data_IF_679803411697
#
_entry.id   IF_679803411697
#
_cell.length_a   1.000
_cell.length_b   1.000
_cell.length_c   1.000
_cell.angle_alpha   90.00
_cell.angle_beta   90.00
_cell.angle_gamma   90.00
#
_symmetry.space_group_name_H-M   'P 1'
#
loop_
_entity.id
_entity.type
_entity.pdbx_description
1 polymer ?
#
# COMPACT_ATOMS: atom_id res chain seq x y z
N UNK A 1 65.52 27.00 -90.68
CA UNK A 1 64.78 28.31 -90.13
C UNK A 1 63.83 28.02 -90.51
N UNK A 2 62.38 27.06 -90.32
CA UNK A 2 60.77 26.78 -90.64
C UNK A 2 60.34 26.07 -89.27
N UNK A 3 60.94 26.25 -88.36
CA UNK A 3 60.18 25.40 -87.49
C UNK A 3 59.31 26.37 -86.05
N UNK A 4 59.48 28.26 -86.26
CA UNK A 4 59.45 28.62 -85.10
C UNK A 4 57.86 29.53 -85.88
N UNK A 5 57.19 29.28 -86.93
CA UNK A 5 55.78 29.69 -87.37
C UNK A 5 54.65 29.52 -87.23
N UNK A 6 54.42 27.79 -86.65
CA UNK A 6 53.55 27.37 -85.89
C UNK A 6 53.60 27.82 -84.42
N UNK A 7 53.54 28.85 -84.01
CA UNK A 7 53.74 30.03 -82.77
C UNK A 7 52.69 30.48 -82.37
N UNK A 8 51.65 30.82 -83.52
CA UNK A 8 50.51 31.57 -83.20
C UNK A 8 48.97 30.98 -83.58
N UNK A 9 48.64 29.79 -84.13
CA UNK A 9 47.34 29.70 -84.94
C UNK A 9 46.73 28.87 -83.71
N UNK A 10 47.22 28.17 -82.64
CA UNK A 10 46.38 27.07 -82.00
C UNK A 10 46.33 27.39 -80.47
N UNK A 11 46.44 28.75 -79.70
CA UNK A 11 47.11 29.27 -78.70
C UNK A 11 45.26 30.11 -77.81
N UNK A 12 44.63 30.31 -79.19
CA UNK A 12 43.18 31.84 -78.73
C UNK A 12 42.25 30.80 -78.95
N UNK A 13 42.09 30.14 -77.99
CA UNK A 13 40.32 29.26 -78.38
C UNK A 13 39.76 28.55 -76.98
N UNK A 14 39.38 28.81 -75.49
CA UNK A 14 38.99 28.09 -74.71
C UNK A 14 39.11 28.28 -73.10
N UNK A 15 38.70 29.51 -73.27
CA UNK A 15 37.79 29.59 -71.58
C UNK A 15 36.44 28.69 -71.82
N UNK A 16 36.90 27.40 -71.11
CA UNK A 16 35.35 27.21 -70.56
C UNK A 16 35.62 27.77 -69.77
N UNK A 17 33.56 27.54 -69.20
CA UNK A 17 33.27 27.98 -67.84
C UNK A 17 33.99 26.78 -67.02
N UNK A 18 34.59 27.20 -65.56
CA UNK A 18 35.04 26.46 -64.49
C UNK A 18 33.25 26.12 -63.81
N UNK A 19 32.67 24.66 -64.46
CA UNK A 19 31.63 24.07 -63.55
C UNK A 19 32.80 23.22 -62.30
N UNK A 20 32.02 23.69 -61.17
CA UNK A 20 32.64 23.00 -60.12
C UNK A 20 31.93 21.79 -60.21
N UNK A 21 32.14 20.43 -61.02
CA UNK A 21 31.83 19.42 -60.58
C UNK A 21 32.65 19.10 -59.34
N UNK A 22 31.94 18.96 -58.00
CA UNK A 22 32.80 18.62 -57.55
C UNK A 22 32.37 17.24 -57.49
N UNK A 23 34.03 16.44 -57.60
CA UNK A 23 33.65 14.69 -57.75
C UNK A 23 33.37 14.86 -56.68
N UNK A 24 33.54 13.51 -56.35
CA UNK A 24 33.61 12.41 -54.76
C UNK A 24 34.85 12.64 -54.05
N UNK A 25 36.20 13.00 -55.10
CA UNK A 25 37.38 13.28 -54.48
C UNK A 25 37.54 14.48 -53.98
N UNK A 26 36.30 15.38 -54.03
CA UNK A 26 35.96 16.84 -53.11
C UNK A 26 35.57 16.84 -51.53
N UNK A 27 34.96 15.86 -51.30
CA UNK A 27 33.69 15.76 -50.11
C UNK A 27 34.43 14.68 -49.59
N UNK A 28 35.77 14.67 -48.98
CA UNK A 28 36.65 13.60 -47.87
C UNK A 28 36.76 12.56 -48.79
N UNK A 29 38.31 12.41 -48.84
CA UNK A 29 39.17 11.21 -49.50
C UNK A 29 38.73 9.99 -48.65
N UNK A 30 37.42 9.55 -48.60
CA UNK A 30 37.06 8.59 -47.51
C UNK A 30 37.44 7.20 -48.20
N UNK A 31 38.62 6.71 -47.22
CA UNK A 31 39.02 5.43 -48.14
C UNK A 31 38.41 4.02 -47.67
N UNK A 32 38.52 2.87 -48.02
CA UNK A 32 38.08 1.96 -46.91
C UNK A 32 39.24 1.16 -47.06
N UNK A 33 39.73 0.87 -45.51
CA UNK A 33 41.24 -0.22 -44.89
C UNK A 33 40.91 -0.78 -44.64
N UNK A 34 41.48 -2.12 -44.78
CA UNK A 34 41.57 -2.65 -44.37
C UNK A 34 43.05 -4.10 -44.06
N UNK A 35 43.15 -4.55 -42.84
CA UNK A 35 44.29 -5.21 -42.36
C UNK A 35 44.21 -5.47 -41.02
N UNK A 36 45.62 -5.67 -39.88
CA UNK A 36 45.68 -5.93 -39.09
C UNK A 36 45.76 -4.62 -38.21
N UNK A 37 46.42 -3.44 -38.71
CA UNK A 37 47.21 -2.29 -38.08
C UNK A 37 46.48 -1.82 -36.73
N UNK A 38 44.82 -1.70 -37.14
CA UNK A 38 43.86 -1.07 -35.79
C UNK A 38 43.54 -2.11 -35.06
N UNK A 39 43.48 -2.33 -34.25
CA UNK A 39 42.68 -3.34 -32.83
C UNK A 39 42.33 -2.38 -32.03
N UNK A 40 41.94 -1.48 -31.62
CA UNK A 40 41.41 -0.96 -30.58
C UNK A 40 41.06 0.57 -31.24
N UNK A 41 40.11 1.31 -31.06
CA UNK A 41 39.98 2.73 -30.17
C UNK A 41 41.25 3.67 -30.04
N UNK A 42 41.25 4.88 -30.48
CA UNK A 42 42.61 5.48 -30.51
C UNK A 42 43.89 5.07 -30.74
N UNK A 43 43.76 4.12 -32.34
CA UNK A 43 45.08 3.71 -32.54
C UNK A 43 45.39 4.74 -33.49
N UNK A 44 46.25 5.17 -34.33
CA UNK A 44 46.93 5.95 -35.28
C UNK A 44 47.62 5.33 -36.45
N UNK A 45 47.55 4.06 -36.48
CA UNK A 45 47.99 3.50 -37.30
C UNK A 45 47.39 2.87 -38.09
N UNK A 46 47.18 2.27 -39.81
CA UNK A 46 47.36 3.24 -40.43
C UNK A 46 47.78 4.67 -40.61
N UNK A 47 49.33 5.17 -40.95
CA UNK A 47 48.93 6.59 -40.65
C UNK A 47 48.34 7.09 -42.51
N UNK A 48 47.98 8.39 -42.57
CA UNK A 48 47.69 8.88 -43.50
C UNK A 48 46.18 9.03 -44.04
N UNK A 49 45.12 8.60 -43.03
CA UNK A 49 44.19 8.11 -43.48
C UNK A 49 43.24 9.53 -43.15
N UNK A 50 42.33 9.40 -43.83
CA UNK A 50 41.32 11.06 -44.13
C UNK A 50 40.18 11.09 -43.28
N UNK A 51 39.59 12.18 -42.74
CA UNK A 51 38.54 11.83 -41.67
C UNK A 51 37.64 11.38 -42.56
N UNK A 52 36.92 10.58 -42.26
CA UNK A 52 35.85 9.88 -42.60
C UNK A 52 36.11 8.31 -43.35
N UNK A 53 37.49 7.64 -43.12
CA UNK A 53 37.80 6.62 -43.76
C UNK A 53 37.21 5.65 -42.73
N UNK A 54 37.21 4.56 -43.27
CA UNK A 54 36.40 3.48 -42.68
C UNK A 54 37.82 2.56 -42.45
N UNK A 55 38.03 1.66 -41.78
CA UNK A 55 39.04 0.52 -41.87
C UNK A 55 38.38 -1.02 -41.10
N UNK A 56 38.59 -1.72 -41.78
CA UNK A 56 38.35 -3.17 -41.51
C UNK A 56 39.52 -4.07 -41.11
N UNK A 57 39.46 -4.50 -39.70
CA UNK A 57 40.17 -5.56 -39.08
C UNK A 57 39.84 -6.77 -39.52
N UNK A 58 41.03 -7.55 -39.94
CA UNK A 58 40.88 -8.61 -40.69
C UNK A 58 41.36 -9.64 -40.32
N UNK A 59 41.78 -9.76 -38.58
CA UNK A 59 41.83 -10.68 -37.85
C UNK A 59 40.21 -10.86 -37.08
N UNK A 60 39.66 -9.61 -36.94
CA UNK A 60 38.70 -9.56 -35.34
C UNK A 60 37.27 -9.35 -36.37
N UNK A 61 37.16 -8.72 -38.01
CA UNK A 61 36.08 -8.32 -38.61
C UNK A 61 35.70 -7.09 -38.21
N UNK A 62 36.23 -6.04 -37.02
CA UNK A 62 35.67 -5.05 -36.20
C UNK A 62 35.96 -3.96 -37.26
N UNK A 63 34.87 -3.27 -37.67
CA UNK A 63 34.90 -2.17 -38.05
C UNK A 63 35.22 -0.35 -37.06
N UNK A 64 36.47 0.48 -37.73
CA UNK A 64 36.78 1.67 -37.41
C UNK A 64 36.29 2.41 -38.11
N UNK A 65 36.75 3.81 -38.09
CA UNK A 65 36.14 4.75 -38.41
C UNK A 65 37.20 5.78 -38.23
N UNK A 66 38.13 6.90 -39.04
CA UNK A 66 38.83 7.47 -38.29
C UNK A 66 37.83 9.48 -38.32
N UNK A 67 38.37 9.83 -37.48
CA UNK A 67 37.63 10.96 -37.08
C UNK A 67 38.46 12.16 -37.63
N UNK A 68 39.85 11.83 -38.12
CA UNK A 68 40.68 13.04 -38.09
C UNK A 68 41.83 12.98 -37.43
N UNK A 69 41.70 12.37 -36.11
CA UNK A 69 43.09 12.31 -35.24
C UNK A 69 43.48 10.64 -35.07
N UNK A 70 42.17 9.84 -34.90
CA UNK A 70 42.60 8.04 -34.43
C UNK A 70 41.51 7.59 -35.42
N UNK A 71 41.79 6.13 -35.44
CA UNK A 71 40.58 5.24 -35.35
C UNK A 71 39.67 4.58 -34.24
N UNK A 72 38.59 5.26 -34.36
CA UNK A 72 37.47 4.88 -33.64
C UNK A 72 36.59 3.76 -33.66
N UNK A 73 35.93 2.72 -33.19
CA UNK A 73 34.79 1.90 -33.09
C UNK A 73 33.77 2.53 -34.12
N UNK A 74 32.95 1.62 -34.82
CA UNK A 74 31.66 2.10 -35.46
C UNK A 74 30.72 1.09 -34.71
N UNK A 75 30.86 0.48 -33.33
CA UNK A 75 29.78 -0.20 -32.26
C UNK A 75 29.47 0.86 -32.13
N UNK A 76 27.68 1.18 -31.77
CA UNK A 76 26.54 1.54 -30.89
C UNK A 76 25.84 0.62 -30.13
N UNK A 77 26.29 0.43 -28.56
CA UNK A 77 25.79 -0.58 -27.95
C UNK A 77 23.95 -0.05 -27.95
N UNK A 78 23.65 -1.69 -27.95
CA UNK A 78 22.22 -1.45 -27.48
C UNK A 78 21.60 -2.69 -26.53
N UNK A 79 22.25 -2.28 -25.09
CA UNK A 79 22.12 -2.61 -23.98
C UNK A 79 20.40 -3.30 -23.87
N UNK A 80 20.11 -4.04 -23.63
CA UNK A 80 19.25 -5.21 -22.99
C UNK A 80 19.04 -5.47 -21.81
N UNK A 81 18.19 -5.36 -21.58
CA UNK A 81 17.71 -5.82 -19.76
C UNK A 81 18.09 -7.35 -19.64
N UNK A 82 18.62 -8.04 -19.56
CA UNK A 82 19.03 -9.61 -19.53
C UNK A 82 18.11 -10.34 -18.26
N UNK A 83 17.70 -9.25 -17.03
CA UNK A 83 17.11 -9.80 -15.86
C UNK A 83 16.55 -8.79 -15.38
N UNK A 84 15.29 -8.93 -14.76
CA UNK A 84 14.34 -8.37 -13.62
C UNK A 84 13.52 -9.09 -12.73
N UNK A 85 14.27 -9.42 -12.34
CA UNK A 85 13.68 -10.54 -10.77
C UNK A 85 13.74 -10.28 -9.22
N UNK A 86 12.98 -10.44 -8.75
CA UNK A 86 12.72 -10.32 -7.34
C UNK A 86 13.46 -11.98 -7.14
N UNK A 87 14.02 -11.94 -5.74
CA UNK A 87 14.02 -13.43 -4.95
C UNK A 87 13.50 -12.98 -3.62
N UNK A 88 12.41 -13.68 -3.65
CA UNK A 88 11.61 -13.79 -2.27
C UNK A 88 12.66 -14.77 -1.41
N UNK A 89 13.11 -15.39 -1.46
CA UNK A 89 14.25 -16.34 -0.54
C UNK A 89 15.20 -15.35 0.53
N UNK A 90 15.46 -13.89 -0.74
CA UNK A 90 16.56 -13.88 -0.23
C UNK A 90 16.42 -11.75 0.41
N UNK A 91 14.73 -11.60 -0.71
CA UNK A 91 14.24 -10.25 -0.28
C UNK A 91 15.06 -9.72 -1.20
N UNK A 92 15.89 -9.80 -2.62
CA UNK A 92 16.97 -8.72 -3.45
C UNK A 92 16.01 -9.06 -4.19
N UNK A 93 15.97 -7.47 -5.12
CA UNK A 93 15.77 -7.14 -6.29
C UNK A 93 16.76 -6.87 -6.97
N UNK A 94 16.74 -7.90 -8.31
CA UNK A 94 18.03 -7.92 -9.20
C UNK A 94 17.66 -6.87 -10.66
N UNK A 95 18.83 -6.61 -11.16
CA UNK A 95 18.59 -5.92 -11.90
C UNK A 95 20.33 -6.48 -13.17
N UNK A 96 20.18 -7.05 -14.31
CA UNK A 96 21.22 -7.21 -14.99
C UNK A 96 21.13 -6.57 -16.50
N UNK A 97 22.07 -5.49 -16.90
CA UNK A 97 22.31 -5.15 -18.31
C UNK A 97 23.04 -6.45 -18.86
N UNK A 98 22.81 -6.33 -20.34
CA UNK A 98 23.68 -7.04 -21.44
C UNK A 98 25.00 -6.20 -21.28
N UNK A 99 25.98 -6.59 -21.23
CA UNK A 99 27.56 -6.72 -21.06
C UNK A 99 27.94 -5.79 -19.64
N UNK A 100 26.68 -5.50 -18.95
CA UNK A 100 27.12 -4.50 -18.01
C UNK A 100 27.33 -5.30 -16.13
N UNK A 101 27.12 -4.23 -15.37
CA UNK A 101 26.63 -4.95 -14.02
C UNK A 101 25.43 -5.29 -13.41
N UNK A 102 25.42 -6.61 -12.83
CA UNK A 102 23.99 -6.50 -11.90
C UNK A 102 24.53 -5.65 -10.79
N UNK A 103 22.98 -5.19 -10.87
CA UNK A 103 22.72 -3.72 -9.86
C UNK A 103 21.82 -4.83 -8.94
N UNK A 104 21.70 -5.18 -7.61
CA UNK A 104 20.86 -5.41 -6.22
C UNK A 104 20.74 -4.49 -5.56
N UNK A 105 19.41 -4.68 -5.27
CA UNK A 105 18.82 -3.69 -3.77
C UNK A 105 18.09 -4.91 -2.76
N UNK A 106 18.43 -4.32 -1.39
CA UNK A 106 18.30 -5.31 -1.03
C UNK A 106 16.86 -4.76 -0.11
N UNK A 107 15.62 -5.65 -0.35
CA UNK A 107 14.83 -4.84 0.84
C UNK A 107 14.28 -5.96 1.54
N UNK A 108 15.41 -6.39 2.08
CA UNK A 108 14.99 -7.05 3.95
C UNK A 108 14.48 -5.71 4.83
N UNK A 109 14.79 -4.78 4.38
CA UNK A 109 14.28 -3.44 5.45
C UNK A 109 12.75 -3.20 5.23
N UNK A 110 12.22 -3.73 3.96
CA UNK A 110 10.90 -3.68 3.81
C UNK A 110 10.17 -5.23 4.18
N UNK A 111 11.00 -6.11 4.54
CA UNK A 111 9.97 -6.85 5.15
C UNK A 111 9.88 -6.51 7.02
N UNK A 112 8.79 -5.58 7.08
CA UNK A 112 8.48 -5.84 8.04
C UNK A 112 7.77 -6.79 8.81
N UNK A 113 7.54 -7.47 9.28
CA UNK A 113 6.84 -8.34 9.72
C UNK A 113 5.17 -8.08 10.00
N UNK A 114 4.94 -7.02 9.39
CA UNK A 114 2.95 -6.96 8.67
C UNK A 114 3.07 -7.14 7.67
N UNK A 115 1.79 -8.16 7.63
CA UNK A 115 1.24 -8.53 6.05
C UNK A 115 0.61 -6.99 5.24
N UNK A 116 0.50 -6.95 4.31
CA UNK A 116 -0.47 -5.79 4.12
C UNK A 116 -1.71 -6.45 4.20
N UNK A 117 -1.88 -7.43 4.48
CA UNK A 117 -3.07 -8.06 5.35
C UNK A 117 -3.38 -8.30 6.87
N UNK A 118 -3.18 -6.71 7.36
CA UNK A 118 -2.69 -6.67 8.66
C UNK A 118 -4.49 -6.97 9.56
N UNK A 119 -4.25 -8.40 10.16
CA UNK A 119 -5.20 -8.83 10.54
C UNK A 119 -4.90 -7.82 12.78
N UNK A 120 -5.93 -7.86 13.56
CA UNK A 120 -5.87 -7.32 14.58
C UNK A 120 -4.90 -7.68 15.78
N UNK A 121 -4.34 -8.67 15.25
CA UNK A 121 -3.56 -8.92 16.38
C UNK A 121 -2.20 -8.25 16.20
N UNK A 122 -2.08 -8.32 14.99
CA UNK A 122 -0.85 -7.44 14.15
C UNK A 122 -1.01 -5.97 14.46
N UNK A 123 -2.06 -5.61 14.44
CA UNK A 123 -2.20 -3.82 15.10
C UNK A 123 -1.83 -3.45 16.12
N UNK A 124 -0.45 -2.88 16.84
CA UNK A 124 -0.90 -2.54 18.06
C UNK A 124 -1.93 -1.56 18.44
N UNK A 125 -1.87 -1.84 19.72
CA UNK A 125 -3.23 -1.18 20.81
C UNK A 125 -2.19 0.03 21.39
N UNK A 126 -2.59 1.35 21.60
CA UNK A 126 -1.89 1.79 22.91
C UNK A 126 -2.96 1.97 23.79
N UNK A 127 -2.76 0.81 24.98
CA UNK A 127 -3.51 1.22 26.30
C UNK A 127 -3.31 2.31 27.20
N UNK A 128 -2.39 3.43 27.12
CA UNK A 128 -2.18 3.94 28.03
C UNK A 128 -3.05 5.06 28.76
N UNK A 129 -4.03 5.00 27.99
CA UNK A 129 -5.75 5.69 28.41
C UNK A 129 -6.82 5.27 29.06
N UNK A 130 -6.74 3.73 28.20
CA UNK A 130 -7.67 2.69 28.62
C UNK A 130 -7.46 2.24 29.22
N UNK A 131 -6.44 1.83 30.18
CA UNK A 131 -6.18 0.92 31.24
C UNK A 131 -6.70 -0.40 31.05
N UNK A 132 -6.78 -0.96 29.73
CA UNK A 132 -6.69 -2.38 29.60
C UNK A 132 -5.18 -3.02 29.35
N UNK A 133 -5.29 -4.38 29.63
CA UNK A 133 -3.56 -4.89 30.09
C UNK A 133 -3.47 -5.47 28.30
N UNK A 134 -4.33 -5.40 27.41
CA UNK A 134 -3.92 -5.22 25.90
C UNK A 134 -2.91 -4.90 25.25
N UNK A 135 -2.11 -5.34 24.21
CA UNK A 135 -0.69 -4.49 23.46
C UNK A 135 -0.92 -4.51 21.92
N UNK A 136 -2.45 -5.28 21.26
CA UNK A 136 -2.61 -5.27 20.34
C UNK A 136 -4.25 -5.86 20.41
N UNK A 137 -5.37 -5.21 19.01
CA UNK A 137 -6.17 -5.01 18.66
C UNK A 137 -7.38 -6.03 19.04
N UNK A 138 -6.60 -7.07 18.92
CA UNK A 138 -7.09 -9.09 19.10
C UNK A 138 -7.51 -8.73 21.00
N UNK A 139 -6.40 -8.74 21.51
CA UNK A 139 -6.18 -8.73 22.47
C UNK A 139 -7.35 -7.63 23.66
N UNK A 140 -7.58 -6.63 22.95
CA UNK A 140 -8.20 -5.50 23.88
C UNK A 140 -9.79 -5.80 23.50
N UNK A 141 -9.93 -6.48 22.30
CA UNK A 141 -11.23 -6.86 21.88
C UNK A 141 -11.85 -7.78 22.93
N UNK A 142 -10.90 -8.83 23.13
CA UNK A 142 -11.49 -9.80 23.95
C UNK A 142 -11.38 -9.41 25.19
N UNK A 143 -10.58 -8.45 25.72
CA UNK A 143 -10.43 -8.08 27.12
C UNK A 143 -12.17 -7.49 27.39
N UNK A 144 -11.91 -6.65 26.57
CA UNK A 144 -13.66 -5.98 26.49
C UNK A 144 -14.83 -6.56 26.42
N UNK A 145 -14.87 -8.04 25.63
CA UNK A 145 -15.47 -8.90 25.26
C UNK A 145 -16.08 -9.66 26.82
N UNK A 146 -14.66 -10.12 27.57
CA UNK A 146 -15.20 -10.69 28.52
C UNK A 146 -15.62 -9.74 29.86
N UNK A 147 -15.03 -8.17 29.80
CA UNK A 147 -15.33 -7.52 30.69
C UNK A 147 -16.93 -7.24 30.22
N UNK A 148 -17.51 -7.24 29.29
CA UNK A 148 -18.99 -7.22 29.00
C UNK A 148 -19.48 -8.10 29.03
N UNK A 149 -19.28 -8.97 29.16
CA UNK A 149 -20.12 -10.66 29.50
C UNK A 149 -20.12 -10.66 31.30
N UNK A 150 -19.70 -10.11 32.03
CA UNK A 150 -20.19 -9.69 33.48
C UNK A 150 -21.26 -9.07 33.85
N UNK A 151 -21.38 -7.64 32.57
CA UNK A 151 -22.43 -7.30 33.02
C UNK A 151 -24.16 -7.88 33.67
N UNK A 152 -24.57 -7.84 34.16
CA UNK A 152 -25.59 -8.51 34.38
C UNK A 152 -26.63 -7.52 35.34
N UNK A 153 -28.22 -7.55 35.47
CA UNK A 153 -29.11 -7.51 36.28
C UNK A 153 -29.87 -8.79 36.47
N UNK A 154 -29.96 -9.04 37.77
CA UNK A 154 -30.34 -10.58 38.35
C UNK A 154 -31.52 -9.69 39.49
N UNK A 155 -33.02 -10.55 39.54
CA UNK A 155 -33.86 -10.06 40.24
C UNK A 155 -33.74 -11.48 41.41
N UNK A 156 -33.72 -10.50 42.48
CA UNK A 156 -33.62 -11.90 44.02
C UNK A 156 -35.13 -12.19 44.37
N UNK A 157 -36.19 -12.24 43.64
CA UNK A 157 -37.59 -12.29 44.06
C UNK A 157 -38.13 -11.85 45.25
N UNK A 158 -37.42 -11.09 46.14
CA UNK A 158 -37.48 -10.54 47.31
C UNK A 158 -38.07 -8.93 47.30
N UNK A 159 -38.06 -8.38 46.02
CA UNK A 159 -37.82 -7.03 45.62
C UNK A 159 -36.87 -5.97 45.64
N UNK A 160 -35.83 -6.91 45.58
CA UNK A 160 -34.40 -6.43 44.96
C UNK A 160 -34.01 -6.81 43.93
N UNK A 161 -33.12 -5.96 42.96
CA UNK A 161 -32.30 -6.58 42.09
C UNK A 161 -30.49 -6.62 41.97
N UNK A 162 -29.78 -7.60 42.02
CA UNK A 162 -28.67 -7.36 42.07
C UNK A 162 -28.01 -6.91 40.71
N UNK A 163 -27.10 -5.59 40.70
CA UNK A 163 -26.56 -4.94 38.89
C UNK A 163 -25.17 -5.58 39.30
N UNK A 164 -24.74 -5.99 38.62
CA UNK A 164 -23.21 -6.79 38.52
C UNK A 164 -22.71 -5.93 36.87
N UNK A 165 -21.39 -4.81 37.66
CA UNK A 165 -20.86 -4.07 36.54
C UNK A 165 -19.79 -4.61 35.52
N UNK A 166 -19.21 -4.10 35.14
CA UNK A 166 -18.22 -5.38 34.07
C UNK A 166 -16.60 -5.23 34.55
N UNK A 167 -16.37 -4.83 35.65
CA UNK A 167 -15.57 -5.11 37.13
C UNK A 167 -16.33 -5.92 38.07
N UNK A 168 -17.22 -6.47 37.79
CA UNK A 168 -17.83 -8.16 38.80
C UNK A 168 -18.29 -7.66 40.12
N UNK A 169 -18.28 -6.05 40.48
CA UNK A 169 -18.56 -5.41 41.37
C UNK A 169 -20.53 -5.77 41.39
N UNK A 170 -21.06 -5.99 42.25
CA UNK A 170 -21.96 -5.77 42.60
C UNK A 170 -22.86 -5.30 43.75
N UNK A 171 -23.84 -4.41 42.91
CA UNK A 171 -24.72 -3.16 43.89
C UNK A 171 -26.25 -4.26 44.00
N UNK A 172 -26.61 -3.98 44.87
CA UNK A 172 -27.99 -4.42 45.17
C UNK A 172 -28.89 -3.07 45.06
N UNK A 173 -29.66 -3.35 44.24
CA UNK A 173 -31.07 -1.76 43.87
C UNK A 173 -31.93 -2.71 44.61
N UNK A 174 -32.60 -1.87 45.89
CA UNK A 174 -34.04 -2.11 46.03
C UNK A 174 -34.86 -1.53 45.60
N UNK A 175 -35.60 -2.10 45.20
CA UNK A 175 -37.12 -1.89 44.75
C UNK A 175 -37.78 -1.82 45.81
N UNK A 176 -38.29 -0.86 46.21
CA UNK A 176 -39.35 -0.79 47.42
C UNK A 176 -41.01 -1.00 47.10
N UNK A 177 -40.73 -1.14 46.06
CA UNK A 177 -42.82 -1.35 45.37
C UNK A 177 -43.30 -2.27 45.61
N UNK A 178 -42.55 -3.34 46.29
CA UNK A 178 -43.51 -4.71 46.49
C UNK A 178 -44.46 -4.31 48.14
N UNK A 179 -46.28 -4.04 47.33
CA UNK A 179 -47.82 -4.13 48.08
C UNK A 179 -47.86 -5.83 48.38
N UNK A 180 -48.50 -6.10 49.46
CA UNK A 180 -48.84 -7.72 49.60
C UNK A 180 -50.13 -7.17 49.65
N UNK A 181 -51.29 -8.66 49.79
CA UNK A 181 -52.54 -8.60 49.86
C UNK A 181 -53.08 -9.58 50.33
N UNK A 182 -53.17 -9.84 51.98
CA UNK A 182 -53.46 -10.96 52.64
C UNK A 182 -55.07 -10.74 53.19
N UNK A 183 -55.67 -12.38 52.77
CA UNK A 183 -56.66 -12.68 53.07
C UNK A 183 -56.89 -13.16 54.35
N UNK A 184 -57.70 -12.56 55.66
CA UNK A 184 -57.91 -12.56 57.19
C UNK A 184 -58.90 -14.15 56.74
N UNK A 185 -59.16 -14.28 55.88
CA UNK A 185 -60.68 -15.40 56.34
C UNK A 185 -61.85 -15.48 56.96
N UNK A 186 -61.96 -13.83 57.24
CA UNK A 186 -63.25 -13.11 57.65
C UNK A 186 -64.26 -12.34 56.90
N UNK A 187 -63.78 -12.21 55.66
CA UNK A 187 -64.47 -11.23 54.64
C UNK A 187 -63.63 -9.95 54.93
N UNK A 188 -62.38 -9.71 55.65
CA UNK A 188 -61.49 -9.05 55.57
C UNK A 188 -60.13 -9.00 54.44
N UNK A 189 -59.08 -8.31 54.03
CA UNK A 189 -58.46 -8.30 53.56
C UNK A 189 -57.14 -7.77 54.21
N UNK A 190 -55.70 -7.43 54.25
CA UNK A 190 -54.79 -6.56 54.72
C UNK A 190 -53.93 -6.26 53.21
N UNK A 191 -54.26 -5.34 52.94
CA UNK A 191 -53.55 -4.83 51.99
C UNK A 191 -52.06 -4.30 53.11
N UNK A 192 -50.95 -4.42 52.85
CA UNK A 192 -49.44 -3.83 52.88
C UNK A 192 -48.72 -2.76 51.91
N UNK A 193 -48.52 -1.50 51.97
CA UNK A 193 -48.14 -1.12 50.89
C UNK A 193 -46.30 -0.87 51.02
N UNK A 194 -45.92 -0.47 49.65
CA UNK A 194 -44.34 -0.42 49.72
C UNK A 194 -43.66 0.62 50.54
N UNK A 195 -44.65 0.76 51.88
CA UNK A 195 -43.58 1.22 52.88
C UNK A 195 -43.70 0.54 54.48
N UNK A 196 -44.57 -0.28 54.10
CA UNK A 196 -44.89 -0.80 55.36
C UNK A 196 -46.21 -0.44 55.92
N UNK A 197 -47.06 0.24 55.31
CA UNK A 197 -48.11 0.77 56.28
C UNK A 197 -49.27 -0.28 55.57
N UNK A 198 -49.93 -0.75 56.45
CA UNK A 198 -51.27 -1.70 56.45
C UNK A 198 -52.48 -1.01 56.17
N UNK A 199 -53.37 -1.24 55.80
CA UNK A 199 -54.92 -0.77 55.11
C UNK A 199 -56.00 -2.18 55.50
N UNK A 200 -57.18 -2.05 55.82
CA UNK A 200 -57.94 -2.97 56.30
C UNK A 200 -59.10 -2.93 55.12
N UNK A 201 -59.40 -3.69 54.31
CA UNK A 201 -60.41 -4.00 53.34
C UNK A 201 -61.30 -4.71 53.69
N UNK A 202 -62.58 -4.06 54.05
CA UNK A 202 -63.97 -4.52 54.70
C UNK A 202 -64.79 -4.87 53.89
N UNK A 203 -64.90 -6.22 53.15
CA UNK A 203 -65.74 -6.34 52.03
C UNK A 203 -67.22 -7.12 52.72
N UNK A 204 -67.58 -7.37 54.55
CA UNK A 204 -68.46 -7.99 55.16
C UNK A 204 -69.83 -6.73 54.28
N UNK A 205 -70.62 -7.48 54.50
CA UNK A 205 -71.80 -6.63 54.02
C UNK A 205 -72.13 -5.93 55.45
N UNK A 206 -72.18 -6.08 56.22
CA UNK A 206 -72.28 -5.08 57.92
C UNK A 206 -71.58 -4.40 57.83
N UNK A 207 -70.32 -3.87 56.88
CA UNK A 207 -69.94 -2.99 57.29
C UNK A 207 -69.84 -2.33 55.94
N UNK A 208 -70.68 -2.46 54.58
CA UNK A 208 -71.11 -1.07 54.37
C UNK A 208 -72.41 -0.74 54.56
N UNK A 209 -72.17 1.01 54.46
CA UNK A 209 -73.62 1.47 55.28
C UNK A 209 -74.50 1.69 53.73
N UNK A 210 -75.02 0.40 53.76
CA UNK A 210 -76.15 0.09 52.46
C UNK A 210 -77.04 1.22 53.13
N UNK A 211 -77.11 2.93 52.45
CA UNK A 211 -78.58 3.42 52.84
C UNK A 211 -79.45 3.22 51.56
N UNK A 212 -80.65 2.34 52.25
CA UNK A 212 -81.77 1.69 51.41
C UNK A 212 -82.79 2.84 51.25
N UNK A 213 -82.52 3.77 51.56
CA UNK A 213 -84.01 5.18 51.93
C UNK A 213 -84.08 5.34 50.10
N UNK A 214 -83.20 5.23 49.61
CA UNK A 214 -83.97 5.59 47.92
C UNK A 214 -84.64 4.34 47.26
N UNK A 215 -83.99 3.20 47.49
CA UNK A 215 -84.03 1.84 46.98
C UNK A 215 -85.44 1.22 47.30
N UNK A 216 -86.33 1.72 48.43
CA UNK A 216 -87.39 1.05 49.09
C UNK A 216 -87.42 -0.67 49.34
N UNK A 217 -86.11 -1.18 49.14
CA UNK A 217 -86.16 -2.61 49.41
C UNK A 217 -85.82 -2.81 50.78
N UNK A 218 -86.25 -3.06 51.82
CA UNK A 218 -86.28 -4.09 53.43
C UNK A 218 -85.43 -5.11 53.41
N UNK A 219 -84.61 -5.01 53.97
CA UNK A 219 -83.71 -5.89 54.45
C UNK A 219 -84.18 -6.91 55.10
N UNK A 220 -84.86 -7.91 54.60
CA UNK A 220 -85.09 -9.21 55.71
C UNK A 220 -84.08 -10.28 56.01
#
# INVERSE_FOLDING_TARGET
>A
MKLKILLIFLLISGFAFTQTTVTLEDQCNCEVLSGTDVSAPGAVTPAGADAGDIYVNTNTGTIYFWDGDSWELTSSDDQQLQNFNFDGATNTLSLDIEDGNTVTVDLSALNNSGTDDQIASEVPYDNTTSGLAATDVQAAIDEINTAAGTVALVDNGDGTYDFTDAGGAVTTITDTSISTMVDNLDGTYTYTDETGAAQVIDTNASSNPYDNTTSGLVAT
#
